data_IF_176662028584
#
_entry.id   IF_176662028584
#
_cell.length_a   1.000
_cell.length_b   1.000
_cell.length_c   1.000
_cell.angle_alpha   90.00
_cell.angle_beta   90.00
_cell.angle_gamma   90.00
#
_symmetry.space_group_name_H-M   'P 1'
#
loop_
_entity.id
_entity.type
_entity.pdbx_description
1 polymer ?
#
# COMPACT_ATOMS: atom_id res chain seq x y z
N UNK A 1 -20.66 6.59 -63.56
CA UNK A 1 -21.94 6.04 -63.50
C UNK A 1 -23.00 6.39 -61.84
N UNK A 2 -23.52 7.98 -61.72
CA UNK A 2 -24.66 8.45 -62.48
C UNK A 2 -25.76 7.81 -61.75
N UNK A 3 -26.86 7.81 -60.71
CA UNK A 3 -27.31 8.70 -60.39
C UNK A 3 -28.06 9.29 -58.83
N UNK A 4 -28.38 10.41 -58.43
CA UNK A 4 -29.62 11.26 -58.51
C UNK A 4 -30.53 11.06 -58.24
N UNK A 5 -31.80 11.11 -57.42
CA UNK A 5 -32.65 11.74 -57.11
C UNK A 5 -33.07 12.13 -55.85
N UNK A 6 -33.20 13.46 -55.51
CA UNK A 6 -34.00 15.04 -55.30
C UNK A 6 -35.70 14.48 -55.34
N UNK A 7 -36.31 15.04 -54.87
CA UNK A 7 -37.17 15.62 -54.87
C UNK A 7 -38.62 15.77 -53.48
N UNK A 8 -39.00 16.16 -53.18
CA UNK A 8 -39.79 17.92 -52.96
C UNK A 8 -40.87 18.06 -51.66
N UNK A 9 -40.69 19.36 -51.37
CA UNK A 9 -41.70 19.77 -50.85
C UNK A 9 -43.14 19.51 -50.75
N UNK A 10 -43.77 19.65 -49.40
CA UNK A 10 -45.21 20.74 -49.02
C UNK A 10 -45.36 20.93 -47.87
N UNK A 11 -46.11 22.14 -47.81
CA UNK A 11 -46.78 23.18 -47.08
C UNK A 11 -47.91 22.81 -46.96
N UNK A 12 -48.50 22.72 -45.47
CA UNK A 12 -49.85 24.09 -45.84
C UNK A 12 -50.07 24.48 -44.32
N UNK A 13 -50.83 25.45 -44.70
CA UNK A 13 -51.31 26.46 -43.00
C UNK A 13 -52.67 26.27 -42.85
N UNK A 14 -53.12 26.76 -41.89
CA UNK A 14 -54.44 27.02 -41.80
C UNK A 14 -54.43 26.83 -40.00
N UNK A 15 -55.23 28.02 -39.13
CA UNK A 15 -55.76 28.44 -38.72
C UNK A 15 -55.61 29.08 -37.65
N UNK A 16 -56.40 30.23 -37.03
CA UNK A 16 -56.52 30.87 -36.00
C UNK A 16 -57.28 30.76 -35.47
N UNK A 17 -57.22 30.01 -34.18
CA UNK A 17 -58.53 30.52 -33.17
C UNK A 17 -58.24 31.41 -31.77
N UNK A 18 -58.45 32.63 -31.89
CA UNK A 18 -58.56 33.48 -30.22
C UNK A 18 -59.40 32.62 -29.58
N UNK A 19 -59.07 32.89 -28.13
CA UNK A 19 -60.09 33.04 -27.19
C UNK A 19 -59.34 33.60 -26.07
N UNK A 20 -60.39 34.79 -25.30
CA UNK A 20 -60.41 35.65 -24.16
C UNK A 20 -60.08 35.05 -22.85
N UNK A 21 -59.28 35.65 -22.25
CA UNK A 21 -58.63 35.64 -21.13
C UNK A 21 -59.84 35.78 -19.63
N UNK A 22 -59.86 35.49 -18.71
CA UNK A 22 -59.93 36.70 -17.56
C UNK A 22 -59.01 36.52 -16.56
N UNK A 23 -58.55 38.03 -16.07
CA UNK A 23 -57.37 37.94 -15.29
C UNK A 23 -57.96 37.66 -13.62
N UNK A 24 -57.25 36.51 -12.95
CA UNK A 24 -56.92 36.38 -11.51
C UNK A 24 -56.01 37.04 -11.29
N UNK A 25 -55.81 37.91 -10.62
CA UNK A 25 -54.79 38.78 -9.44
C UNK A 25 -54.84 38.08 -7.91
N UNK A 26 -53.54 37.24 -8.35
CA UNK A 26 -53.00 36.73 -6.83
C UNK A 26 -51.37 37.37 -6.61
N UNK A 27 -51.99 37.74 -5.41
CA UNK A 27 -51.57 38.67 -4.36
C UNK A 27 -49.83 37.59 -4.38
N UNK A 28 -48.64 37.99 -4.30
CA UNK A 28 -47.77 38.00 -4.09
C UNK A 28 -47.22 38.32 -2.94
N UNK A 29 -47.10 37.46 -1.47
CA UNK A 29 -46.63 38.15 -0.81
C UNK A 29 -45.08 37.32 -0.66
N UNK A 30 -44.65 38.93 -0.68
CA UNK A 30 -42.81 38.53 -0.65
C UNK A 30 -42.23 38.28 0.68
N UNK A 31 -41.60 37.12 0.77
CA UNK A 31 -41.05 36.54 2.40
C UNK A 31 -39.59 37.14 2.04
N UNK A 32 -39.34 38.67 2.91
CA UNK A 32 -37.84 38.45 2.75
C UNK A 32 -37.04 37.59 3.87
N UNK A 33 -36.46 36.58 2.96
CA UNK A 33 -35.33 35.61 3.55
C UNK A 33 -34.26 36.37 3.30
N UNK A 34 -34.35 36.58 5.23
CA UNK A 34 -32.55 37.28 5.54
C UNK A 34 -31.92 35.53 5.27
N UNK A 35 -30.77 35.96 4.38
CA UNK A 35 -29.56 35.18 4.13
C UNK A 35 -28.79 35.46 5.14
N UNK A 36 -28.86 34.73 6.31
CA UNK A 36 -27.66 34.67 7.17
C UNK A 36 -26.02 34.22 6.61
N UNK A 37 -25.48 34.91 6.22
CA UNK A 37 -24.44 34.64 5.96
C UNK A 37 -23.59 33.69 7.12
N UNK A 38 -22.93 32.10 6.62
CA UNK A 38 -22.09 31.83 7.80
C UNK A 38 -20.82 32.55 7.86
N UNK A 39 -20.66 32.55 8.73
CA UNK A 39 -19.13 33.38 8.86
C UNK A 39 -18.29 31.82 8.78
N UNK A 40 -17.99 31.55 7.64
CA UNK A 40 -16.72 30.39 7.63
C UNK A 40 -15.09 31.19 8.50
N UNK A 41 -15.57 30.21 9.77
CA UNK A 41 -14.41 30.26 10.90
C UNK A 41 -13.43 29.75 9.77
N UNK A 42 -12.61 29.84 9.33
CA UNK A 42 -11.53 28.93 8.96
C UNK A 42 -10.72 28.57 10.37
N UNK A 43 -11.16 27.71 10.72
CA UNK A 43 -10.31 26.87 11.80
C UNK A 43 -10.06 25.85 11.13
N UNK A 44 -8.37 26.26 10.41
CA UNK A 44 -7.23 25.20 9.89
C UNK A 44 -7.48 23.76 10.54
N UNK A 45 -8.74 23.38 10.11
CA UNK A 45 -8.99 21.61 10.08
C UNK A 45 -7.93 20.52 9.75
N UNK A 46 -7.27 19.99 10.90
CA UNK A 46 -6.43 19.68 10.72
C UNK A 46 -7.59 17.76 10.25
N UNK A 47 -7.67 17.32 9.17
CA UNK A 47 -9.01 16.79 8.48
C UNK A 47 -8.55 15.55 9.70
N UNK A 48 -9.26 14.79 10.12
CA UNK A 48 -9.36 13.07 11.04
C UNK A 48 -9.34 12.47 10.17
N UNK A 49 -8.43 11.61 9.86
CA UNK A 49 -8.12 10.58 9.30
C UNK A 49 -9.18 9.18 9.54
N UNK A 50 -9.63 9.69 10.45
CA UNK A 50 -10.21 8.42 11.36
C UNK A 50 -11.54 8.06 10.95
N UNK A 51 -12.38 9.24 9.88
CA UNK A 51 -13.56 8.97 9.19
C UNK A 51 -13.42 8.45 7.56
N UNK A 52 -12.43 8.20 6.91
CA UNK A 52 -12.84 8.09 5.39
C UNK A 52 -12.82 6.47 5.31
N UNK A 53 -13.75 5.92 4.61
CA UNK A 53 -14.00 4.46 4.40
C UNK A 53 -12.21 3.67 3.78
N UNK A 54 -12.15 2.43 4.16
CA UNK A 54 -10.80 2.01 3.87
C UNK A 54 -10.90 1.90 2.35
N UNK A 55 -9.44 2.38 1.68
CA UNK A 55 -9.35 2.61 0.71
C UNK A 55 -8.92 1.05 -0.07
N UNK A 56 -8.29 0.52 0.91
CA UNK A 56 -7.50 -1.09 0.16
C UNK A 56 -9.03 -2.01 -0.07
N UNK A 57 -10.42 -1.72 0.69
CA UNK A 57 -11.49 -2.29 0.62
C UNK A 57 -12.46 -2.48 -0.71
N UNK A 58 -11.72 -1.66 -1.50
CA UNK A 58 -12.67 -1.30 -3.32
C UNK A 58 -12.33 -2.01 -4.14
N UNK A 59 -11.45 -2.48 -4.12
CA UNK A 59 -11.23 -4.16 -5.06
C UNK A 59 -10.38 -5.06 -4.55
N UNK A 60 -10.67 -6.51 -5.16
CA UNK A 60 -9.72 -7.74 -4.17
C UNK A 60 -8.08 -7.20 -4.68
N UNK A 61 -6.78 -7.59 -3.98
CA UNK A 61 -5.86 -8.06 -4.12
C UNK A 61 -5.15 -8.54 -5.45
N UNK A 62 -4.43 -7.93 -6.00
CA UNK A 62 -3.79 -8.31 -7.45
C UNK A 62 -2.87 -9.95 -7.14
N UNK A 63 -3.12 -11.05 -7.50
CA UNK A 63 -2.35 -12.40 -7.72
C UNK A 63 -1.57 -12.13 -8.59
N UNK A 64 0.08 -12.13 -8.91
CA UNK A 64 0.91 -12.01 -9.79
C UNK A 64 0.94 -13.76 -10.70
N UNK A 65 0.44 -13.85 -11.74
CA UNK A 65 0.46 -14.88 -12.19
C UNK A 65 1.53 -15.56 -12.35
N UNK A 66 2.94 -14.52 -12.32
CA UNK A 66 4.49 -14.85 -13.32
C UNK A 66 5.02 -14.69 -11.25
N UNK A 67 4.74 -14.58 -10.49
CA UNK A 67 5.55 -14.63 -9.14
C UNK A 67 6.20 -15.66 -9.04
N UNK A 68 7.43 -15.73 -8.39
CA UNK A 68 8.70 -17.12 -7.94
C UNK A 68 8.01 -18.18 -7.38
N UNK A 69 6.75 -17.55 -6.63
CA UNK A 69 5.87 -18.66 -5.98
C UNK A 69 5.24 -19.61 -7.42
N UNK A 70 4.26 -19.06 -8.18
CA UNK A 70 3.46 -19.36 -9.12
C UNK A 70 4.27 -20.07 -9.97
N UNK A 71 5.66 -19.36 -10.76
CA UNK A 71 6.40 -20.38 -11.08
C UNK A 71 6.89 -21.79 -10.48
N UNK A 72 6.97 -21.63 -9.47
CA UNK A 72 7.45 -22.89 -8.79
C UNK A 72 6.41 -23.98 -8.67
N UNK A 73 5.52 -23.66 -8.39
CA UNK A 73 3.83 -24.18 -8.60
C UNK A 73 3.84 -24.90 -9.43
N UNK A 74 3.94 -24.39 -10.80
CA UNK A 74 3.79 -24.71 -11.98
C UNK A 74 5.06 -25.83 -12.49
N UNK A 75 6.27 -25.96 -11.46
CA UNK A 75 7.29 -26.57 -11.98
C UNK A 75 7.52 -27.84 -11.27
N UNK A 76 6.35 -27.64 -9.72
CA UNK A 76 6.26 -28.59 -9.21
C UNK A 76 5.82 -30.04 -9.50
N UNK A 77 7.40 -31.52 -9.48
CA UNK A 77 6.30 -32.49 -9.64
C UNK A 77 7.59 -33.65 -8.86
N UNK A 78 6.53 -34.15 -8.07
CA UNK A 78 4.56 -33.90 -7.93
C UNK A 78 4.47 -32.85 -7.65
N UNK A 79 3.42 -32.47 -8.23
CA UNK A 79 2.35 -31.01 -8.08
C UNK A 79 2.07 -30.50 -6.51
N UNK A 80 2.48 -29.70 -6.30
CA UNK A 80 2.29 -29.44 -4.53
C UNK A 80 1.14 -28.55 -3.94
N UNK A 81 0.41 -28.48 -3.23
CA UNK A 81 -0.67 -28.26 -2.69
C UNK A 81 -0.18 -26.52 -1.96
N UNK A 82 1.11 -27.29 -0.97
CA UNK A 82 1.33 -25.57 -0.43
C UNK A 82 1.77 -24.81 -1.47
N UNK A 83 2.85 -25.12 -2.41
CA UNK A 83 2.62 -23.53 -3.32
C UNK A 83 1.99 -23.51 -4.53
N UNK A 84 0.85 -24.36 -4.56
CA UNK A 84 -0.02 -23.73 -4.94
C UNK A 84 -0.79 -22.72 -4.39
N UNK A 85 -1.31 -23.16 -3.05
CA UNK A 85 -1.94 -22.13 -1.58
C UNK A 85 -1.38 -20.96 -2.13
N UNK A 86 0.36 -20.88 -1.89
CA UNK A 86 0.98 -19.46 -1.99
C UNK A 86 0.98 -18.91 -3.30
N UNK A 87 1.03 -19.21 -4.57
CA UNK A 87 0.63 -19.02 -5.81
C UNK A 87 -0.19 -18.46 -5.74
N UNK A 88 -1.43 -18.53 -5.52
CA UNK A 88 -2.71 -18.25 -5.86
C UNK A 88 -3.44 -16.84 -4.68
N UNK A 89 -2.24 -16.68 -3.98
CA UNK A 89 -2.24 -15.77 -2.63
C UNK A 89 -1.93 -14.23 -3.39
N UNK A 90 -2.48 -13.27 -2.89
CA UNK A 90 -1.73 -12.24 -3.21
C UNK A 90 -0.07 -11.76 -2.03
N UNK A 91 1.10 -11.14 -3.07
CA UNK A 91 1.79 -10.78 -2.23
C UNK A 91 1.93 -9.13 -2.47
N UNK A 92 2.97 -8.70 -1.89
CA UNK A 92 3.79 -7.51 -2.30
C UNK A 92 4.51 -7.61 -3.60
N UNK A 93 4.79 -6.65 -4.71
CA UNK A 93 6.04 -6.44 -5.49
C UNK A 93 6.89 -5.72 -5.02
N UNK A 94 7.84 -6.34 -4.90
CA UNK A 94 8.90 -5.43 -4.24
C UNK A 94 9.78 -4.63 -5.22
N UNK A 95 10.24 -3.58 -4.96
CA UNK A 95 10.93 -2.54 -5.79
C UNK A 95 12.06 -2.36 -4.75
N UNK A 96 13.46 -2.02 -5.25
CA UNK A 96 14.18 -2.36 -4.83
C UNK A 96 15.80 -1.19 -6.16
N UNK A 97 16.61 -0.66 -5.70
CA UNK A 97 17.54 -0.26 -6.15
C UNK A 97 18.22 -0.86 -7.67
N UNK A 98 17.73 -2.32 -8.07
CA UNK A 98 18.19 -2.80 -9.51
C UNK A 98 16.48 -2.66 -10.58
N UNK A 99 15.79 -1.53 -10.29
CA UNK A 99 14.76 -0.93 -10.92
C UNK A 99 14.99 0.45 -11.10
N UNK A 100 15.88 1.04 -12.05
CA UNK A 100 16.61 1.99 -12.02
C UNK A 100 15.40 3.58 -12.36
N UNK A 101 15.76 4.62 -11.59
CA UNK A 101 14.91 5.89 -12.32
C UNK A 101 14.53 5.73 -13.39
N UNK A 102 15.30 5.56 -13.95
CA UNK A 102 15.29 5.45 -15.80
C UNK A 102 14.21 4.11 -16.07
N UNK A 103 14.03 3.47 -15.03
CA UNK A 103 12.75 2.27 -15.65
C UNK A 103 11.69 2.11 -15.13
N UNK A 104 11.89 2.11 -13.68
CA UNK A 104 10.77 1.85 -12.50
C UNK A 104 9.16 2.54 -12.62
N UNK A 105 8.91 3.61 -13.81
CA UNK A 105 8.00 4.20 -14.13
C UNK A 105 7.41 3.01 -15.13
N UNK A 106 8.81 2.39 -15.93
CA UNK A 106 7.71 1.76 -16.99
C UNK A 106 7.16 0.43 -16.09
N UNK A 107 7.99 -0.66 -15.37
CA UNK A 107 8.16 -1.46 -14.48
C UNK A 107 6.44 -1.31 -13.83
N UNK A 108 6.20 -0.38 -13.11
CA UNK A 108 5.00 -0.13 -11.74
C UNK A 108 3.89 0.34 -12.83
N UNK A 109 3.96 0.89 -14.11
CA UNK A 109 2.84 1.02 -14.93
C UNK A 109 2.82 -0.40 -15.46
N UNK A 110 3.24 -1.32 -15.82
CA UNK A 110 3.24 -1.98 -16.94
C UNK A 110 2.86 -3.18 -15.21
N UNK A 111 3.38 -3.30 -14.10
CA UNK A 111 2.91 -4.42 -12.98
C UNK A 111 0.97 -3.57 -12.73
N UNK A 112 1.00 -2.31 -12.74
CA UNK A 112 -0.44 -1.46 -12.49
C UNK A 112 -1.64 -1.91 -13.40
N UNK A 113 -1.46 -2.02 -14.35
CA UNK A 113 -1.97 -2.30 -15.83
C UNK A 113 -2.10 -3.57 -15.71
N UNK A 114 -1.41 -4.51 -15.44
CA UNK A 114 -1.91 -6.00 -15.63
C UNK A 114 -2.88 -6.21 -14.15
N UNK A 115 -2.57 -5.58 -13.10
CA UNK A 115 -3.43 -5.52 -12.14
C UNK A 115 -5.25 -5.04 -12.17
N UNK A 116 -5.42 -3.50 -12.88
CA UNK A 116 -5.84 -3.23 -13.15
C UNK A 116 -6.97 -4.35 -14.80
N UNK A 117 -6.44 -4.83 -15.24
CA UNK A 117 -6.89 -5.81 -16.14
C UNK A 117 -7.58 -6.88 -15.40
N UNK A 118 -7.25 -7.39 -14.55
CA UNK A 118 -7.39 -8.31 -13.75
C UNK A 118 -8.84 -7.91 -12.24
N UNK A 119 -9.29 -6.32 -12.94
CA UNK A 119 -10.00 -5.97 -11.48
C UNK A 119 -9.48 -5.69 -10.45
N UNK A 120 -7.98 -5.96 -9.92
CA UNK A 120 -7.52 -5.92 -9.00
C UNK A 120 -6.41 -4.44 -8.48
N UNK A 121 -6.24 -4.77 -7.11
CA UNK A 121 -5.28 -3.46 -6.85
C UNK A 121 -4.08 -4.09 -6.48
N UNK A 122 -2.81 -4.07 -6.80
CA UNK A 122 -1.42 -4.19 -6.47
C UNK A 122 -0.99 -3.81 -5.15
N UNK A 123 -0.12 -4.36 -4.69
CA UNK A 123 0.53 -4.25 -3.05
C UNK A 123 2.05 -3.72 -3.72
N UNK A 124 2.54 -2.40 -3.34
CA UNK A 124 4.11 -2.48 -3.68
C UNK A 124 4.71 -2.27 -2.41
N UNK A 125 5.84 -2.73 -2.49
CA UNK A 125 6.76 -2.56 -1.27
C UNK A 125 8.20 -2.23 -1.91
N UNK A 126 8.51 -0.46 -1.15
CA UNK A 126 9.57 0.22 -1.71
C UNK A 126 10.91 -0.19 -0.64
N UNK A 127 11.92 -0.74 -1.07
CA UNK A 127 13.17 -0.65 -0.49
C UNK A 127 14.52 -0.11 -1.27
N UNK A 128 14.48 0.71 -1.14
CA UNK A 128 15.68 1.19 -1.72
C UNK A 128 16.27 2.56 -1.05
N UNK A 129 16.07 2.90 0.29
CA UNK A 129 16.52 4.35 0.62
C UNK A 129 18.24 3.80 1.12
N UNK A 130 18.74 4.67 1.19
CA UNK A 130 20.10 4.94 1.38
C UNK A 130 20.89 4.05 2.53
N UNK A 131 21.46 3.44 3.03
CA UNK A 131 21.91 3.07 4.03
C UNK A 131 21.15 2.06 4.47
N UNK A 132 20.21 1.08 3.48
CA UNK A 132 19.31 0.44 3.87
C UNK A 132 20.05 -0.98 4.34
N UNK A 133 19.34 -1.57 5.57
CA UNK A 133 19.42 -2.42 6.41
C UNK A 133 20.81 -2.40 7.02
N UNK A 134 21.75 -0.92 7.24
CA UNK A 134 22.75 -0.59 8.05
C UNK A 134 23.79 -1.70 8.04
N UNK A 135 24.18 -2.52 6.56
CA UNK A 135 25.22 -3.17 6.30
C UNK A 135 24.71 -4.57 6.64
N UNK A 136 23.48 -4.52 7.04
CA UNK A 136 23.03 -6.45 7.31
C UNK A 136 22.96 -7.11 5.87
N UNK A 137 22.43 -8.11 5.83
CA UNK A 137 21.95 -9.38 4.85
C UNK A 137 21.16 -8.42 3.76
N UNK A 138 20.73 -7.54 3.96
CA UNK A 138 19.69 -6.71 3.02
C UNK A 138 20.67 -5.40 2.09
N UNK A 139 21.55 -5.31 3.08
CA UNK A 139 22.36 -4.16 2.66
C UNK A 139 22.37 -3.70 1.30
N UNK A 140 22.43 -2.37 0.56
CA UNK A 140 21.94 -1.66 -0.41
C UNK A 140 21.53 0.08 -0.52
N UNK A 141 20.15 -0.25 -1.34
CA UNK A 141 19.94 0.84 -1.48
C UNK A 141 20.19 1.79 -2.67
N UNK A 142 19.95 3.24 -2.84
CA UNK A 142 20.51 4.26 -3.90
C UNK A 142 22.17 4.87 -2.96
N UNK A 143 23.23 4.93 -3.82
CA UNK A 143 24.37 5.73 -3.32
C UNK A 143 23.81 6.91 -3.31
N UNK A 144 22.72 7.85 -3.48
CA UNK A 144 22.45 9.06 -3.11
C UNK A 144 20.97 9.59 -2.88
N UNK A 145 20.68 10.50 -1.94
CA UNK A 145 19.45 10.91 -1.65
C UNK A 145 18.68 11.30 -3.36
N UNK A 146 19.91 12.32 -4.05
CA UNK A 146 19.35 12.42 -5.39
C UNK A 146 18.66 11.17 -6.13
N UNK A 147 19.52 10.39 -6.40
CA UNK A 147 19.10 9.31 -7.44
C UNK A 147 17.73 8.36 -6.87
N UNK A 148 17.17 8.11 -5.69
CA UNK A 148 16.06 7.92 -4.49
C UNK A 148 15.13 8.75 -4.90
N UNK A 149 15.09 10.23 -5.03
CA UNK A 149 13.97 10.94 -4.96
C UNK A 149 13.31 10.94 -6.58
N UNK A 150 14.48 10.87 -8.06
CA UNK A 150 14.36 10.75 -8.81
C UNK A 150 13.65 8.83 -9.27
N UNK A 151 13.95 8.42 -8.17
CA UNK A 151 13.23 7.02 -8.32
C UNK A 151 11.91 6.86 -7.43
N UNK A 152 11.74 7.60 -6.35
CA UNK A 152 10.05 7.98 -5.80
C UNK A 152 9.30 8.74 -7.18
N UNK A 153 10.21 9.64 -7.77
CA UNK A 153 9.12 10.67 -8.90
C UNK A 153 9.05 9.56 -9.66
N UNK A 154 9.49 8.72 -10.54
CA UNK A 154 9.38 7.23 -11.42
C UNK A 154 8.02 6.64 -11.02
N UNK A 155 7.80 6.39 -9.56
CA UNK A 155 7.32 5.13 -9.04
C UNK A 155 5.87 5.99 -9.25
N UNK A 156 5.80 7.07 -8.26
CA UNK A 156 4.54 7.97 -8.45
C UNK A 156 3.91 8.06 -10.11
N UNK A 157 5.13 8.71 -10.97
CA UNK A 157 4.33 8.61 -12.11
C UNK A 157 4.08 7.22 -12.89
N UNK A 158 4.46 6.21 -12.60
CA UNK A 158 4.39 4.71 -12.84
C UNK A 158 2.50 4.62 -12.36
N UNK A 159 2.56 4.61 -11.29
CA UNK A 159 1.36 4.69 -10.70
C UNK A 159 0.55 5.26 -11.26
N UNK A 160 0.26 6.37 -11.42
CA UNK A 160 -0.51 7.33 -11.97
C UNK A 160 -1.52 7.60 -11.47
N UNK A 161 -2.93 7.44 -11.69
CA UNK A 161 -4.14 7.40 -10.79
C UNK A 161 -4.70 5.65 -10.28
N UNK A 162 -3.84 5.27 -10.29
CA UNK A 162 -4.71 3.76 -10.45
C UNK A 162 -4.23 3.41 -8.79
N UNK A 163 -5.21 2.50 -8.12
CA UNK A 163 -5.73 2.06 -7.20
C UNK A 163 -4.05 1.20 -6.37
N UNK A 164 -3.61 1.56 -5.60
CA UNK A 164 -2.29 0.47 -5.09
C UNK A 164 -2.58 0.84 -4.00
N UNK A 165 -1.72 -0.29 -2.91
CA UNK A 165 -1.43 -0.43 -1.50
C UNK A 165 0.28 -0.24 -1.15
N UNK A 166 0.67 0.88 -1.15
CA UNK A 166 2.50 1.34 -1.15
C UNK A 166 2.91 1.17 0.63
N UNK A 167 3.89 0.24 0.98
CA UNK A 167 4.74 -0.12 1.90
C UNK A 167 5.63 1.07 1.50
N UNK A 168 6.45 2.10 1.92
CA UNK A 168 7.50 2.65 1.85
C UNK A 168 8.98 2.21 3.28
N UNK A 169 9.33 1.70 2.55
CA UNK A 169 10.69 1.44 3.24
C UNK A 169 10.83 0.80 4.21
N UNK A 170 10.37 -0.31 4.03
CA UNK A 170 10.44 -1.32 5.48
C UNK A 170 11.81 -1.59 5.97
N UNK A 171 11.81 -1.38 7.79
CA UNK A 171 12.67 -1.05 8.41
C UNK A 171 13.46 0.30 8.45
N UNK A 172 13.15 1.25 7.44
CA UNK A 172 13.75 2.55 7.29
C UNK A 172 13.99 3.34 8.74
N UNK A 173 12.93 3.33 9.81
CA UNK A 173 12.16 3.91 10.62
C UNK A 173 13.01 3.70 11.98
N UNK A 174 12.64 1.96 12.00
CA UNK A 174 13.17 1.28 12.98
C UNK A 174 14.42 0.88 13.22
N UNK A 175 15.56 1.18 12.34
CA UNK A 175 17.11 1.42 12.18
C UNK A 175 17.45 2.43 12.08
N UNK A 176 16.29 3.50 12.26
CA UNK A 176 17.38 4.71 12.37
C UNK A 176 18.48 5.05 13.06
N UNK A 177 18.71 4.46 14.47
CA UNK A 177 19.62 4.64 15.64
C UNK A 177 20.90 3.91 14.90
N UNK A 178 21.13 3.31 13.93
CA UNK A 178 22.23 2.67 13.33
C UNK A 178 22.80 3.62 12.55
N UNK A 179 22.42 4.98 12.00
CA UNK A 179 23.20 5.80 11.23
C UNK A 179 23.54 7.11 11.83
N UNK A 180 24.74 7.97 11.19
CA UNK A 180 24.97 8.77 12.09
C UNK A 180 23.87 10.07 11.76
N UNK A 181 24.24 10.94 12.87
CA UNK A 181 23.04 12.02 12.48
C UNK A 181 22.70 12.52 11.49
N UNK A 182 23.54 12.90 10.15
CA UNK A 182 24.01 13.49 9.33
C UNK A 182 22.93 12.59 7.99
N UNK A 183 22.93 11.19 8.35
CA UNK A 183 22.69 10.15 7.86
C UNK A 183 21.15 9.73 8.10
N UNK A 184 20.98 10.14 9.43
CA UNK A 184 19.48 9.91 9.85
C UNK A 184 18.22 10.95 9.44
N UNK A 185 19.14 12.49 9.35
CA UNK A 185 18.41 13.64 8.86
C UNK A 185 17.97 13.49 7.38
N UNK A 186 19.26 12.47 6.34
CA UNK A 186 19.01 12.42 5.03
C UNK A 186 17.48 11.58 4.85
N UNK A 187 17.39 10.44 5.93
CA UNK A 187 16.69 9.25 5.55
C UNK A 187 15.24 9.61 5.91
N UNK A 188 15.48 10.49 6.84
CA UNK A 188 14.00 11.01 7.50
C UNK A 188 13.47 12.11 6.10
N UNK A 189 13.57 12.90 5.72
CA UNK A 189 13.92 14.27 4.59
C UNK A 189 13.49 12.92 3.31
N UNK A 190 14.43 11.76 3.13
CA UNK A 190 14.23 11.10 2.00
C UNK A 190 12.40 10.49 2.40
N UNK A 191 12.14 10.24 3.83
CA UNK A 191 10.73 9.27 3.83
C UNK A 191 9.89 9.85 3.59
N UNK A 192 10.36 11.60 4.14
CA UNK A 192 9.02 12.70 4.33
C UNK A 192 8.68 13.00 2.00
N UNK A 193 10.24 12.91 1.68
CA UNK A 193 9.63 12.97 -0.02
C UNK A 193 9.29 12.51 -0.34
N UNK A 194 9.63 11.08 -0.01
CA UNK A 194 8.38 9.72 -0.50
C UNK A 194 6.73 10.01 -0.39
N UNK A 195 6.54 10.56 1.20
CA UNK A 195 5.18 10.59 1.72
C UNK A 195 4.73 12.12 0.63
N UNK A 196 5.13 13.06 0.33
CA UNK A 196 4.92 14.35 -0.52
C UNK A 196 4.75 14.12 -1.53
N UNK A 197 5.34 12.97 -2.43
CA UNK A 197 5.76 12.49 -4.12
C UNK A 197 4.32 11.72 -4.13
N UNK A 198 3.99 10.57 -3.24
CA UNK A 198 2.88 9.39 -3.34
C UNK A 198 1.50 9.57 -3.38
N UNK A 199 1.54 11.16 -2.49
CA UNK A 199 0.27 11.46 -2.43
C UNK A 199 -0.45 12.86 -3.03
N UNK A 200 0.48 12.82 -3.91
CA UNK A 200 -0.16 13.61 -4.93
C UNK A 200 -1.14 12.49 -5.72
N UNK A 201 -1.27 11.59 -5.82
CA UNK A 201 -2.34 11.20 -6.16
C UNK A 201 -2.94 10.34 -4.97
N UNK A 202 -4.59 10.88 -4.93
CA UNK A 202 -4.96 10.31 -4.08
C UNK A 202 -5.57 8.83 -4.22
N UNK A 203 -5.37 7.67 -5.50
CA UNK A 203 -5.98 6.61 -5.59
C UNK A 203 -4.93 5.98 -4.77
N UNK A 204 -3.65 6.33 -4.66
CA UNK A 204 -2.60 4.96 -3.98
C UNK A 204 -2.80 5.34 -2.71
N UNK A 205 -3.27 4.26 -1.80
CA UNK A 205 -2.90 3.85 -0.16
C UNK A 205 -1.47 3.73 0.62
N UNK A 206 -0.90 4.64 0.77
CA UNK A 206 0.79 5.12 1.49
C UNK A 206 0.88 4.53 2.90
N UNK A 207 1.09 3.61 2.94
CA UNK A 207 1.58 3.26 4.57
C UNK A 207 3.51 3.53 4.51
N UNK A 208 3.80 4.41 5.85
CA UNK A 208 5.41 4.52 6.08
C UNK A 208 5.48 2.69 6.49
N UNK A 209 6.51 2.53 6.93
CA UNK A 209 6.58 1.16 7.61
C UNK A 209 7.29 1.77 9.06
N UNK A 210 6.92 0.95 10.04
CA UNK A 210 6.98 1.34 11.57
C UNK A 210 7.61 0.38 12.12
N UNK A 211 8.16 -1.26 11.56
CA UNK A 211 9.06 -1.92 12.36
C UNK A 211 7.97 -3.10 12.71
N UNK A 212 8.05 -3.14 14.00
CA UNK A 212 7.09 -4.67 14.72
C UNK A 212 7.34 -4.06 16.45
N UNK A 213 6.22 -4.66 17.09
CA UNK A 213 5.95 -4.50 18.66
C UNK A 213 7.39 -4.58 19.54
N UNK A 214 8.08 -5.57 18.75
CA UNK A 214 9.50 -5.64 20.06
C UNK A 214 10.64 -4.55 19.80
N UNK A 215 10.17 -3.96 18.61
CA UNK A 215 11.73 -3.45 17.84
C UNK A 215 11.95 -1.52 18.78
N UNK A 216 11.32 -0.77 18.67
CA UNK A 216 11.06 0.66 18.87
C UNK A 216 9.39 0.48 19.69
N UNK A 217 9.69 1.16 20.62
CA UNK A 217 8.91 1.91 21.74
C UNK A 217 7.28 2.66 20.76
N UNK A 218 6.26 2.31 20.87
CA UNK A 218 4.71 3.12 20.51
C UNK A 218 5.27 4.76 20.32
N UNK A 219 5.69 4.94 21.17
CA UNK A 219 5.81 6.92 21.80
C UNK A 219 7.20 7.24 20.57
N UNK A 220 8.20 6.65 20.30
CA UNK A 220 9.35 6.57 19.86
C UNK A 220 8.91 6.63 18.32
N UNK A 221 8.46 5.32 18.19
CA UNK A 221 7.86 5.18 16.92
C UNK A 221 6.63 6.65 16.10
N UNK A 222 6.30 6.58 16.74
CA UNK A 222 4.23 7.45 16.74
C UNK A 222 5.36 8.85 16.25
N UNK A 223 6.48 9.33 17.35
CA UNK A 223 7.87 10.59 17.02
C UNK A 223 8.09 10.44 15.68
N UNK A 224 8.92 8.84 15.23
CA UNK A 224 9.31 9.20 13.84
C UNK A 224 8.15 9.32 13.11
N UNK A 225 7.30 8.64 12.97
CA UNK A 225 6.32 8.88 11.78
C UNK A 225 5.61 10.24 11.57
N UNK A 226 5.12 10.93 12.95
CA UNK A 226 5.34 11.94 12.95
C UNK A 226 6.07 12.97 12.56
N UNK A 227 7.34 13.02 12.20
CA UNK A 227 8.48 13.79 11.66
C UNK A 227 8.39 13.71 10.28
N UNK A 228 8.20 12.36 9.96
CA UNK A 228 8.19 12.42 8.47
C UNK A 228 7.10 12.33 7.82
N UNK A 229 5.95 12.59 8.22
CA UNK A 229 4.76 13.43 8.09
C UNK A 229 3.61 12.05 7.62
N UNK A 230 2.98 11.26 8.67
CA UNK A 230 2.56 9.96 8.46
C UNK A 230 1.01 10.60 7.95
N UNK A 231 0.45 11.89 9.12
CA UNK A 231 -0.63 12.83 9.24
C UNK A 231 -1.19 12.57 7.33
N UNK A 232 -0.25 12.50 6.63
CA UNK A 232 -0.82 13.10 5.08
C UNK A 232 -0.42 11.77 4.17
N UNK A 233 -0.28 10.83 4.84
CA UNK A 233 -0.77 9.17 4.04
C UNK A 233 -1.77 8.58 4.75
N UNK A 234 -2.11 7.09 4.59
CA UNK A 234 -3.71 6.43 5.06
C UNK A 234 -2.71 6.27 6.24
N UNK A 235 -1.82 5.88 6.31
CA UNK A 235 -0.71 5.51 7.29
C UNK A 235 0.34 4.74 7.40
N UNK A 236 0.07 3.84 8.22
CA UNK A 236 1.83 3.25 8.39
C UNK A 236 1.70 1.16 8.47
N UNK A 237 2.73 0.47 8.22
CA UNK A 237 2.95 -0.55 8.25
C UNK A 237 3.45 -1.78 9.40
N UNK A 238 3.19 -2.70 9.84
CA UNK A 238 3.96 -3.28 10.33
C UNK A 238 4.32 -5.08 10.64
N UNK A 239 4.68 -5.26 10.91
CA UNK A 239 5.50 -6.88 11.15
C UNK A 239 6.25 -6.98 9.70
N UNK A 240 6.67 -6.18 9.22
CA UNK A 240 7.13 -6.36 7.69
C UNK A 240 8.09 -7.26 7.77
N UNK A 241 8.23 -8.92 6.80
CA UNK A 241 9.50 -9.61 7.50
C UNK A 241 9.69 -10.29 8.21
N UNK A 242 8.32 -9.80 9.81
CA UNK A 242 9.11 -10.20 10.92
C UNK A 242 7.43 -11.51 10.75
N UNK A 243 7.93 -11.90 12.25
CA UNK A 243 6.96 -13.20 12.97
C UNK A 243 6.27 -12.85 13.95
N UNK A 244 5.94 -12.08 14.53
CA UNK A 244 5.55 -11.34 15.77
C UNK A 244 3.70 -11.32 15.53
N UNK A 245 2.79 -11.97 16.59
CA UNK A 245 1.52 -12.65 15.88
C UNK A 245 0.68 -11.07 15.92
N UNK A 246 -0.05 -11.34 15.12
CA UNK A 246 -0.97 -10.03 14.76
C UNK A 246 -1.95 -9.73 15.95
N UNK A 247 -2.20 -10.11 16.90
CA UNK A 247 -2.79 -9.25 18.31
C UNK A 247 -1.64 -8.91 18.68
N UNK A 248 -0.46 -9.39 18.62
CA UNK A 248 0.61 -8.22 19.47
C UNK A 248 1.18 -7.29 18.43
N UNK A 249 1.37 -7.31 17.17
CA UNK A 249 0.94 -5.94 16.57
C UNK A 249 -0.25 -4.62 16.54
N UNK A 250 -1.44 -5.63 16.25
CA UNK A 250 -2.64 -4.93 16.85
C UNK A 250 -2.46 -4.18 17.77
N UNK A 251 -2.07 -4.75 19.46
CA UNK A 251 -1.68 -3.76 20.36
C UNK A 251 -1.10 -2.50 20.01
N UNK A 252 0.29 -2.43 19.27
CA UNK A 252 1.38 -2.14 18.97
C UNK A 252 0.57 -0.82 17.88
N UNK A 253 -0.10 -1.01 16.99
CA UNK A 253 -0.79 -0.08 16.05
C UNK A 253 -1.68 0.71 16.87
N UNK A 254 -2.35 -0.37 17.53
CA UNK A 254 -3.76 0.92 18.36
C UNK A 254 -2.79 2.17 18.73
N UNK A 255 -1.58 1.49 19.77
CA UNK A 255 -0.72 2.61 20.57
C UNK A 255 -0.11 3.79 19.45
N UNK A 256 0.57 2.87 17.85
CA UNK A 256 1.15 4.08 17.49
C UNK A 256 -0.30 5.02 17.22
N UNK A 257 -1.51 4.42 16.78
CA UNK A 257 -2.89 5.21 15.79
C UNK A 257 -3.00 6.51 16.74
N UNK A 258 -3.17 5.95 18.42
CA UNK A 258 -3.53 6.98 18.87
C UNK A 258 -2.36 7.98 19.18
N UNK A 259 -1.14 7.71 19.21
CA UNK A 259 -0.20 8.71 19.31
C UNK A 259 -0.04 9.77 17.31
N UNK A 260 -0.46 8.97 16.81
CA UNK A 260 -0.26 9.97 15.30
C UNK A 260 -1.77 10.55 15.00
N UNK A 261 -2.65 10.76 15.67
CA UNK A 261 -4.52 11.36 15.22
C UNK A 261 -4.94 10.20 14.38
N UNK A 262 -4.80 8.93 14.66
CA UNK A 262 -5.77 8.05 14.33
C UNK A 262 -5.20 7.41 12.76
N UNK A 263 -3.96 7.63 12.48
CA UNK A 263 -3.25 7.01 11.41
C UNK A 263 -4.23 5.61 11.29
N UNK A 264 -4.15 5.24 9.89
CA UNK A 264 -4.45 3.67 10.07
C UNK A 264 -3.24 2.92 9.55
N UNK A 265 -3.20 1.53 9.80
CA UNK A 265 -2.54 0.58 9.77
C UNK A 265 -2.22 -0.97 9.01
N UNK A 266 -1.15 -1.34 8.39
CA UNK A 266 -1.76 -2.93 7.45
C UNK A 266 -0.55 -3.84 8.48
N UNK A 267 -0.89 -5.23 8.50
CA UNK A 267 0.02 -5.77 9.31
C UNK A 267 0.36 -7.23 8.13
N UNK A 268 2.18 -6.79 8.38
CA UNK A 268 2.73 -8.17 7.84
C UNK A 268 2.32 -9.39 8.27
N UNK A 269 1.20 -10.30 7.51
CA UNK A 269 1.20 -11.39 8.08
C UNK A 269 1.71 -12.94 7.20
N UNK A 270 2.24 -12.78 6.74
CA UNK A 270 2.69 -13.59 5.39
C UNK A 270 3.42 -14.56 5.89
N UNK A 271 3.88 -14.37 7.48
CA UNK A 271 5.05 -15.92 7.97
C UNK A 271 4.76 -15.96 9.67
N UNK A 272 3.89 -15.13 10.02
CA UNK A 272 3.42 -14.58 11.35
C UNK A 272 2.48 -15.81 11.74
N UNK A 273 1.94 -17.09 11.44
CA UNK A 273 0.86 -18.20 12.24
C UNK A 273 1.23 -18.99 13.15
N UNK A 274 2.75 -19.07 13.03
CA UNK A 274 3.27 -19.60 14.32
C UNK A 274 3.57 -18.73 15.49
N UNK A 275 3.92 -17.51 15.23
CA UNK A 275 4.25 -16.60 16.01
C UNK A 275 6.19 -16.34 16.10
N UNK A 276 6.69 -15.44 17.10
CA UNK A 276 8.12 -15.33 16.65
C UNK A 276 8.88 -16.55 16.64
N UNK A 277 10.21 -16.98 16.40
CA UNK A 277 11.03 -18.15 17.25
C UNK A 277 11.78 -17.32 18.57
N UNK A 278 12.08 -18.34 19.08
CA UNK A 278 12.50 -18.09 20.04
C UNK A 278 13.90 -17.16 19.96
N UNK A 279 13.67 -16.28 20.92
CA UNK A 279 15.36 -14.93 21.01
C UNK A 279 16.62 -15.81 20.89
N UNK A 280 16.82 -15.38 19.89
CA UNK A 280 18.99 -15.68 19.99
C UNK A 280 19.25 -15.12 18.53
N UNK A 281 20.82 -14.86 18.77
CA UNK A 281 21.46 -14.25 17.30
C UNK A 281 20.30 -14.58 16.29
N UNK A 282 20.31 -13.71 15.26
CA UNK A 282 19.55 -14.09 13.58
C UNK A 282 18.51 -15.02 13.93
N UNK A 283 17.70 -14.91 14.84
CA UNK A 283 16.49 -15.59 15.27
C UNK A 283 15.36 -14.84 14.35
N UNK A 284 15.28 -14.07 13.49
CA UNK A 284 14.42 -13.43 12.49
C UNK A 284 14.89 -13.87 11.24
N UNK A 285 16.22 -14.55 10.96
CA UNK A 285 16.43 -15.11 9.76
C UNK A 285 16.41 -16.40 8.89
N UNK A 286 15.20 -16.87 8.33
CA UNK A 286 15.11 -17.68 7.60
C UNK A 286 14.45 -19.04 8.71
N UNK A 287 13.81 -18.48 10.17
CA UNK A 287 14.02 -19.59 11.24
C UNK A 287 12.76 -20.19 10.77
N UNK A 288 13.50 -21.89 11.06
CA UNK A 288 12.54 -23.01 10.74
C UNK A 288 11.45 -23.00 11.82
N UNK A 289 9.89 -23.66 11.44
CA UNK A 289 8.99 -24.40 12.60
C UNK A 289 7.88 -22.63 12.25
N UNK A 290 8.11 -21.88 11.46
CA UNK A 290 7.05 -21.14 11.30
C UNK A 290 6.29 -20.86 10.52
N UNK A 291 5.16 -20.33 10.41
CA UNK A 291 3.75 -20.72 9.76
C UNK A 291 3.14 -19.55 8.39
N UNK A 292 2.23 -20.06 7.46
CA UNK A 292 1.73 -18.54 7.03
C UNK A 292 0.78 -18.35 8.01
N UNK A 293 0.22 -17.29 8.32
CA UNK A 293 -0.61 -16.17 9.03
C UNK A 293 -1.72 -16.11 7.81
N UNK A 294 -2.29 -14.68 8.59
CA UNK A 294 -3.72 -15.24 8.08
C UNK A 294 -4.12 -14.81 6.61
N UNK A 295 -4.48 -14.87 5.38
CA UNK A 295 -4.28 -14.29 4.11
C UNK A 295 -4.93 -12.69 3.70
N UNK A 296 -4.65 -12.24 2.92
CA UNK A 296 -4.73 -10.92 2.93
C UNK A 296 -5.62 -10.57 2.55
N UNK A 297 -6.22 -9.65 3.89
CA UNK A 297 -7.86 -9.86 3.78
C UNK A 297 -8.10 -8.12 4.33
N UNK A 298 -9.24 -7.18 4.19
CA UNK A 298 -9.38 -6.08 4.46
C UNK A 298 -10.76 -6.33 5.75
N UNK A 299 -10.51 -7.15 5.85
CA UNK A 299 -11.81 -7.37 7.33
C UNK A 299 -10.59 -7.97 8.63
N UNK A 300 -10.52 -7.22 9.04
CA UNK A 300 -9.51 -6.88 10.24
C UNK A 300 -10.71 -6.48 11.71
N UNK A 301 -9.47 -6.94 12.75
CA UNK A 301 -10.41 -7.09 14.35
C UNK A 301 -10.93 -5.80 14.51
N UNK A 302 -9.54 -4.86 14.50
CA UNK A 302 -9.62 -3.33 14.64
C UNK A 302 -9.92 -1.85 13.43
N UNK A 303 -10.67 -1.11 13.92
CA UNK A 303 -11.14 0.46 13.47
C UNK A 303 -9.69 0.53 12.21
N UNK A 304 -8.65 1.00 13.26
CA UNK A 304 -7.80 1.81 12.33
C UNK A 304 -6.81 0.29 11.75
N UNK A 305 -7.17 -0.53 11.88
CA UNK A 305 -6.61 -1.92 10.82
C UNK A 305 -7.16 -2.02 9.43
N UNK A 306 -6.37 -1.68 8.77
CA UNK A 306 -7.07 -1.22 7.27
C UNK A 306 -7.14 -2.83 6.47
N UNK A 307 -5.74 -3.64 6.46
CA UNK A 307 -5.96 -4.95 5.99
C UNK A 307 -4.82 -5.73 6.98
N UNK A 308 -4.75 -6.94 6.57
CA UNK A 308 -3.71 -7.61 7.24
C UNK A 308 -3.08 -8.19 5.36
N UNK A 309 -2.03 -8.03 5.05
CA UNK A 309 -1.05 -8.27 3.82
C UNK A 309 0.21 -9.24 3.84
N UNK A 310 0.33 -10.26 2.92
CA UNK A 310 1.35 -10.76 3.04
C UNK A 310 2.33 -9.82 1.95
N UNK A 311 3.09 -8.72 3.02
CA UNK A 311 3.95 -8.22 2.37
C UNK A 311 5.71 -8.84 1.82
N UNK A 312 6.08 -9.26 3.16
CA UNK A 312 6.92 -10.20 3.02
C UNK A 312 6.53 -11.53 1.88
N UNK A 313 6.96 -12.44 1.17
CA UNK A 313 6.37 -13.09 0.27
C UNK A 313 6.74 -14.12 0.61
N UNK A 314 6.19 -15.11 0.96
CA UNK A 314 6.43 -16.45 1.84
C UNK A 314 7.19 -17.28 1.14
N UNK A 315 7.87 -17.68 1.55
CA UNK A 315 9.22 -18.40 0.23
C UNK A 315 10.62 -18.00 0.48
N UNK A 316 10.56 -16.49 -0.10
CA UNK A 316 11.53 -16.02 0.39
C UNK A 316 12.50 -15.81 1.34
N UNK A 317 14.24 -15.82 1.07
CA UNK A 317 15.13 -16.09 1.72
C UNK A 317 15.20 -14.16 2.34
N UNK A 318 15.56 -14.36 3.79
CA UNK A 318 15.82 -13.15 4.89
C UNK A 318 17.09 -12.94 4.21
N UNK A 319 18.24 -13.82 3.88
CA UNK A 319 20.19 -13.78 3.51
C UNK A 319 20.33 -14.99 3.88
N UNK A 320 21.69 -14.69 3.54
CA UNK A 320 22.29 -16.16 4.00
C UNK A 320 22.60 -16.52 5.40
N UNK A 321 21.91 -15.79 6.79
CA UNK A 321 22.11 -15.81 7.56
C UNK A 321 23.47 -16.37 8.61
N UNK A 322 24.75 -16.42 8.14
CA UNK A 322 25.78 -16.91 8.22
C UNK A 322 25.82 -18.12 8.60
N UNK A 323 24.62 -19.11 8.07
CA UNK A 323 24.84 -20.64 7.70
C UNK A 323 24.84 -20.55 5.76
N UNK A 324 25.18 -19.80 5.06
CA UNK A 324 25.39 -20.06 3.73
C UNK A 324 24.16 -20.22 3.17
N UNK A 325 22.93 -19.93 3.42
CA UNK A 325 21.57 -20.16 3.16
C UNK A 325 21.47 -19.03 1.65
N UNK A 326 20.59 -19.46 0.81
CA UNK A 326 20.43 -18.41 -0.19
C UNK A 326 20.27 -16.63 0.02
N UNK A 327 20.93 -16.02 -1.23
CA UNK A 327 20.82 -14.67 -0.55
C UNK A 327 19.25 -14.14 -0.31
N UNK A 328 19.20 -13.21 -0.02
CA UNK A 328 18.03 -12.01 0.15
C UNK A 328 17.30 -12.16 -0.84
N UNK A 329 15.80 -12.26 -0.50
CA UNK A 329 14.52 -12.75 -2.06
C UNK A 329 14.98 -13.10 -2.59
N UNK A 330 15.87 -14.42 -2.66
CA UNK A 330 15.45 -15.60 -3.45
C UNK A 330 14.47 -16.56 -3.09
N UNK A 331 13.29 -16.96 -3.76
CA UNK A 331 13.10 -17.80 -3.21
C UNK A 331 13.11 -19.18 -3.18
N UNK A 332 13.51 -19.76 -2.34
CA UNK A 332 12.76 -21.62 -1.76
C UNK A 332 11.80 -22.52 -1.51
N UNK A 333 11.68 -23.59 -2.31
CA UNK A 333 10.40 -23.69 -2.75
C UNK A 333 10.14 -24.76 -0.93
N UNK A 334 11.35 -25.10 -0.85
CA UNK A 334 10.99 -26.10 0.70
C UNK A 334 10.70 -24.99 1.45
N UNK A 335 11.29 -23.39 1.67
CA UNK A 335 10.75 -22.75 2.73
C UNK A 335 9.29 -22.41 2.30
N UNK A 336 8.95 -22.36 1.21
CA UNK A 336 7.42 -22.10 0.98
C UNK A 336 6.43 -23.19 1.75
N UNK A 337 7.01 -24.67 1.31
CA UNK A 337 6.27 -25.75 1.79
C UNK A 337 6.12 -26.06 3.00
N UNK A 338 7.40 -25.17 3.88
CA UNK A 338 7.32 -25.84 5.31
C UNK A 338 6.38 -24.43 6.15
N UNK A 339 6.32 -23.34 5.43
CA UNK A 339 5.66 -22.43 6.41
C UNK A 339 4.19 -22.47 5.63
N UNK A 340 3.55 -22.96 4.70
CA UNK A 340 2.39 -23.41 4.21
C UNK A 340 1.69 -24.56 5.44
N UNK A 341 2.49 -25.94 5.11
CA UNK A 341 2.45 -27.36 5.81
C UNK A 341 2.44 -27.12 7.00
N UNK A 342 3.03 -25.92 8.28
CA UNK A 342 2.45 -25.57 9.51
C UNK A 342 1.63 -25.01 9.31
N UNK A 343 1.05 -24.14 8.66
CA UNK A 343 -0.33 -23.42 9.03
C UNK A 343 -1.67 -23.99 9.23
N UNK A 344 -1.13 -25.47 8.89
CA UNK A 344 -2.84 -26.44 9.75
C UNK A 344 -2.60 -27.03 10.71
N UNK A 345 -1.89 -26.36 11.82
CA UNK A 345 -1.84 -27.20 12.90
C UNK A 345 -2.12 -26.68 14.12
#
# INVERSE_FOLDING_TARGET
>A
MHHYFSGVMSSAAGSVARLVAPFLAVATIAVMSLAANPIHAELGGVALLADEANPLAAQPFYVDPISAAAVAARNANPPSAELTAIANTPTAYWLDQAFSPATVAATVGKYTGAAQAAGAMPIFALYAIPHRDCGSFAAGGFGSGAAYRQWIDGIAAGLGSSPAAVVVEPDALAMADCLSSDQRQERFDLIRYAVDTLTRDPAAAVYVDAGHSRWVSADAMAARLNEVGVQRVRGFSLNTSNFFTTDEEIGYGEAISGATNGAHYVIDTGRNGAGPPLDSPLSWCNPSGRALGAPPSTVTAEEHADAYLWIKRPGESDGSCDRGEPPVGRFVSQYAISLAGNAGH
#
